data_IF_564468020216
#
_entry.id   IF_564468020216
#
_cell.length_a   1.000
_cell.length_b   1.000
_cell.length_c   1.000
_cell.angle_alpha   90.00
_cell.angle_beta   90.00
_cell.angle_gamma   90.00
#
_symmetry.space_group_name_H-M   'P 1'
#
loop_
_entity.id
_entity.type
_entity.pdbx_description
1 polymer ?
#
# COMPACT_ATOMS: atom_id res chain seq x y z
N UNK A 1 57.65 71.87 -26.74
CA UNK A 1 57.73 71.08 -25.51
C UNK A 1 56.49 72.00 -24.66
N UNK A 2 55.20 71.08 -24.84
CA UNK A 2 54.56 70.13 -24.08
C UNK A 2 54.32 70.98 -22.50
N UNK A 3 53.15 70.90 -21.99
CA UNK A 3 51.88 69.64 -22.57
C UNK A 3 50.67 70.73 -21.71
N UNK A 4 49.66 70.56 -22.02
CA UNK A 4 47.68 70.83 -21.80
C UNK A 4 47.61 69.58 -20.76
N UNK A 5 46.99 70.72 -19.73
CA UNK A 5 45.51 69.22 -18.66
C UNK A 5 44.81 69.34 -18.62
N UNK A 6 43.76 69.25 -19.62
CA UNK A 6 42.28 69.26 -19.08
C UNK A 6 41.91 67.63 -18.22
N UNK A 7 41.13 68.06 -17.52
CA UNK A 7 40.47 67.06 -16.14
C UNK A 7 39.10 66.75 -16.76
N UNK A 8 39.22 65.63 -17.47
CA UNK A 8 37.54 64.95 -17.26
C UNK A 8 37.39 63.98 -15.94
N UNK A 9 35.95 64.50 -15.96
CA UNK A 9 35.03 63.92 -14.74
C UNK A 9 34.29 62.93 -15.23
N UNK A 10 34.91 61.13 -14.89
CA UNK A 10 33.74 60.54 -15.30
C UNK A 10 32.65 60.62 -14.50
N UNK A 11 31.32 60.84 -14.80
CA UNK A 11 29.84 60.42 -14.58
C UNK A 11 29.91 59.17 -14.84
N UNK A 12 29.59 58.40 -13.33
CA UNK A 12 28.97 56.75 -13.40
C UNK A 12 27.62 56.67 -13.62
N UNK A 13 27.17 56.55 -14.99
CA UNK A 13 25.83 55.96 -15.40
C UNK A 13 25.27 55.09 -14.19
N UNK A 14 24.49 55.06 -12.79
CA UNK A 14 23.59 54.26 -12.38
C UNK A 14 22.57 53.33 -13.26
N UNK A 15 22.75 51.96 -13.87
CA UNK A 15 21.84 51.37 -14.25
C UNK A 15 21.05 50.54 -13.15
N UNK A 16 19.86 51.20 -13.26
CA UNK A 16 18.59 50.98 -12.19
C UNK A 16 18.50 49.25 -12.77
N UNK A 17 18.75 48.32 -12.12
CA UNK A 17 18.29 46.70 -12.82
C UNK A 17 16.76 46.79 -12.66
N UNK A 18 16.21 46.83 -13.15
CA UNK A 18 14.64 46.85 -13.24
C UNK A 18 14.76 44.91 -12.80
N UNK A 19 13.91 44.90 -11.49
CA UNK A 19 13.82 43.09 -11.49
C UNK A 19 12.29 42.79 -12.14
N UNK A 20 12.32 42.00 -12.62
CA UNK A 20 10.90 41.19 -13.32
C UNK A 20 10.32 40.82 -12.32
N UNK A 21 9.19 41.39 -12.04
CA UNK A 21 8.39 40.76 -11.43
C UNK A 21 7.44 39.87 -11.46
N UNK A 22 7.40 39.39 -13.14
CA UNK A 22 5.63 38.51 -13.54
C UNK A 22 6.97 37.33 -13.70
N UNK A 23 6.81 36.43 -12.54
CA UNK A 23 6.85 35.05 -12.25
C UNK A 23 6.17 34.17 -13.61
N UNK A 24 6.55 33.09 -14.50
CA UNK A 24 5.36 32.42 -15.19
C UNK A 24 4.35 31.86 -14.31
N UNK A 25 3.15 32.06 -14.79
CA UNK A 25 1.92 31.07 -14.10
C UNK A 25 2.22 29.88 -14.86
N UNK A 26 3.00 29.27 -14.00
CA UNK A 26 3.37 27.39 -13.89
C UNK A 26 1.82 27.04 -13.41
N UNK A 27 0.47 26.82 -14.28
CA UNK A 27 -0.29 25.94 -13.43
C UNK A 27 -0.75 24.25 -13.25
N UNK A 28 -0.07 24.10 -11.69
CA UNK A 28 0.26 23.20 -11.40
C UNK A 28 -1.32 22.49 -11.39
N UNK A 29 -1.57 21.69 -11.90
CA UNK A 29 -2.73 21.23 -12.08
C UNK A 29 -2.77 19.75 -11.08
N UNK A 30 -3.25 20.00 -9.62
CA UNK A 30 -2.54 18.57 -8.99
C UNK A 30 -3.45 17.54 -9.06
N UNK A 31 -2.53 16.36 -9.08
CA UNK A 31 -2.88 15.02 -9.67
C UNK A 31 -4.45 14.46 -8.69
N UNK A 32 -5.01 13.71 -9.97
CA UNK A 32 -6.07 13.34 -9.41
C UNK A 32 -6.39 12.59 -8.16
N UNK A 33 -7.65 12.53 -7.93
CA UNK A 33 -7.96 12.30 -6.10
C UNK A 33 -6.69 12.41 -5.21
N UNK A 34 -6.09 13.77 -5.43
CA UNK A 34 -5.06 13.79 -4.39
C UNK A 34 -5.45 15.55 -3.35
N UNK A 35 -4.26 15.39 -2.43
CA UNK A 35 -4.91 16.27 -1.22
C UNK A 35 -3.25 16.55 -0.70
N UNK A 36 -2.77 17.56 0.07
CA UNK A 36 -1.70 17.84 0.64
C UNK A 36 -1.98 17.83 2.14
N UNK A 37 -1.60 17.50 2.72
CA UNK A 37 -1.46 17.54 4.26
C UNK A 37 0.00 16.70 5.19
N UNK A 38 0.31 17.65 5.76
CA UNK A 38 1.44 17.51 6.79
C UNK A 38 3.08 17.19 6.07
N UNK A 39 3.15 17.96 4.73
CA UNK A 39 4.13 17.98 3.94
C UNK A 39 4.36 16.72 3.10
N UNK A 40 3.27 15.94 2.90
CA UNK A 40 3.00 14.81 1.86
C UNK A 40 1.86 15.05 1.23
N UNK A 41 1.76 14.85 0.15
CA UNK A 41 0.68 14.62 -1.26
C UNK A 41 0.02 13.31 -0.94
N UNK A 42 -1.21 13.01 -0.87
CA UNK A 42 -1.90 12.04 -0.06
C UNK A 42 -2.48 11.71 -1.58
N UNK A 43 -2.68 10.25 -2.55
CA UNK A 43 -3.24 10.19 -3.28
C UNK A 43 -3.87 8.73 -3.04
N UNK A 44 -5.19 9.14 -3.80
CA UNK A 44 -6.29 8.20 -3.86
C UNK A 44 -6.26 7.60 -5.22
N UNK A 45 -5.74 7.68 -5.90
CA UNK A 45 -5.41 7.21 -7.52
C UNK A 45 -4.63 6.02 -7.34
N UNK A 46 -5.70 4.69 -7.22
CA UNK A 46 -5.81 3.41 -7.44
C UNK A 46 -6.29 3.17 -8.32
N UNK A 47 -6.44 1.84 -9.04
CA UNK A 47 -7.04 1.29 -10.28
C UNK A 47 -7.36 -0.14 -10.08
N UNK A 48 -8.43 -0.89 -10.74
CA UNK A 48 -8.37 -2.55 -10.36
C UNK A 48 -7.93 -2.76 -11.86
N UNK A 49 -6.89 -3.83 -11.95
CA UNK A 49 -6.81 -4.16 -13.35
C UNK A 49 -7.84 -5.19 -14.25
N UNK A 50 -8.16 -4.51 -15.39
CA UNK A 50 -9.43 -4.78 -16.51
C UNK A 50 -8.97 -5.86 -16.47
N UNK A 51 -7.61 -7.07 -16.30
CA UNK A 51 -7.77 -8.29 -16.84
C UNK A 51 -7.66 -9.27 -15.58
N UNK A 52 -7.29 -8.75 -14.41
CA UNK A 52 -7.55 -9.08 -12.91
C UNK A 52 -8.37 -8.29 -11.91
N UNK A 53 -9.48 -8.81 -12.64
CA UNK A 53 -10.73 -7.70 -11.34
C UNK A 53 -11.07 -7.75 -10.15
N UNK A 54 -9.77 -8.88 -9.28
CA UNK A 54 -9.79 -8.86 -7.81
C UNK A 54 -8.57 -8.05 -7.41
N UNK A 55 -7.70 -7.30 -8.46
CA UNK A 55 -6.75 -6.87 -8.07
C UNK A 55 -6.57 -5.37 -8.30
N UNK A 56 -5.96 -4.78 -6.70
CA UNK A 56 -5.91 -2.68 -7.18
C UNK A 56 -4.58 -2.69 -6.69
N UNK A 57 -4.33 -2.04 -7.63
CA UNK A 57 -2.69 -1.59 -7.38
C UNK A 57 -3.02 0.35 -7.95
N UNK A 58 -1.69 0.93 -7.45
CA UNK A 58 -1.61 2.34 -7.45
C UNK A 58 -1.24 2.60 -8.58
N UNK A 59 -2.08 3.61 -9.53
CA UNK A 59 -1.69 4.42 -10.23
C UNK A 59 -0.91 4.74 -11.00
N UNK A 60 0.01 5.23 -9.92
CA UNK A 60 1.49 5.67 -10.44
C UNK A 60 2.23 4.88 -9.53
N UNK A 61 3.73 4.33 -10.02
CA UNK A 61 4.66 3.26 -9.32
C UNK A 61 4.88 4.06 -8.14
N UNK A 62 5.09 3.47 -7.04
CA UNK A 62 5.76 3.04 -5.72
C UNK A 62 7.10 3.67 -5.66
N UNK A 63 7.74 4.56 -4.73
CA UNK A 63 8.88 4.96 -4.94
C UNK A 63 9.42 4.78 -3.83
N UNK A 64 10.82 4.86 -3.49
CA UNK A 64 11.35 4.83 -1.92
C UNK A 64 11.00 5.86 -1.15
N UNK A 65 10.66 5.52 -0.05
CA UNK A 65 9.98 6.22 0.75
C UNK A 65 8.02 6.87 0.98
N UNK A 66 7.52 6.07 -0.19
CA UNK A 66 6.14 6.23 -0.28
C UNK A 66 5.61 5.08 0.76
N UNK A 67 4.37 5.62 1.21
CA UNK A 67 3.68 5.14 2.28
C UNK A 67 2.28 4.71 1.78
N UNK A 68 2.18 3.45 1.85
CA UNK A 68 0.83 2.84 1.54
C UNK A 68 0.04 2.74 2.94
N UNK A 69 -0.92 3.43 3.19
CA UNK A 69 -2.09 3.80 4.02
C UNK A 69 -3.28 2.47 3.77
N UNK A 70 -3.16 1.68 4.10
CA UNK A 70 -3.97 0.18 3.66
C UNK A 70 -4.97 0.38 4.89
N UNK A 71 -6.16 0.32 4.98
CA UNK A 71 -7.56 0.15 6.17
C UNK A 71 -9.05 -0.64 5.99
N UNK A 72 -8.27 -1.97 6.56
CA UNK A 72 -9.54 -2.56 5.99
C UNK A 72 -10.67 -1.74 7.24
N UNK A 73 -11.66 -2.01 6.52
CA UNK A 73 -12.79 -1.17 7.27
C UNK A 73 -13.82 -2.11 7.88
N UNK A 74 -14.42 -3.43 7.24
CA UNK A 74 -14.54 -4.59 7.44
C UNK A 74 -14.25 -5.73 6.30
N UNK A 75 -14.01 -6.67 7.71
CA UNK A 75 -13.30 -8.05 6.49
C UNK A 75 -14.53 -9.35 7.19
N UNK A 76 -14.60 -10.38 6.51
CA UNK A 76 -16.09 -11.60 6.91
C UNK A 76 -14.82 -12.26 7.51
N UNK A 77 -15.12 -13.03 8.59
CA UNK A 77 -14.54 -13.91 9.55
C UNK A 77 -13.36 -14.98 8.79
N UNK A 78 -13.74 -15.37 7.07
CA UNK A 78 -12.91 -16.35 6.39
C UNK A 78 -11.76 -15.43 5.46
N UNK A 79 -12.14 -14.22 5.40
CA UNK A 79 -11.60 -13.48 4.62
C UNK A 79 -10.01 -12.83 5.08
N UNK A 80 -9.12 -12.61 4.06
CA UNK A 80 -7.77 -12.39 4.10
C UNK A 80 -7.35 -11.26 3.23
N UNK A 81 -7.02 -9.91 3.44
CA UNK A 81 -6.62 -9.20 2.62
C UNK A 81 -5.15 -9.33 2.73
N UNK A 82 -4.60 -8.96 1.69
CA UNK A 82 -3.32 -9.51 1.36
C UNK A 82 -2.79 -8.44 0.55
N UNK A 83 -1.27 -7.91 0.74
CA UNK A 83 -0.58 -6.73 -0.02
C UNK A 83 0.82 -7.82 -0.71
N UNK A 84 0.76 -8.05 -1.29
CA UNK A 84 2.20 -8.45 -2.40
C UNK A 84 2.62 -7.74 -3.26
N UNK A 85 4.19 -7.74 -3.06
CA UNK A 85 5.07 -7.25 -4.66
C UNK A 85 5.57 -8.32 -5.46
N UNK A 86 6.09 -7.90 -6.47
CA UNK A 86 6.70 -8.90 -7.07
C UNK A 86 8.38 -9.09 -6.65
N UNK A 87 8.93 -10.32 -6.56
CA UNK A 87 9.82 -10.75 -5.95
C UNK A 87 11.15 -11.03 -6.89
N UNK A 88 10.62 -11.42 -8.43
CA UNK A 88 10.65 -11.34 -9.54
C UNK A 88 10.60 -10.41 -10.61
N UNK A 89 11.21 -9.92 -11.32
CA UNK A 89 11.48 -9.32 -12.65
C UNK A 89 10.28 -9.34 -13.63
N UNK A 90 9.88 -10.49 -13.85
CA UNK A 90 8.88 -11.16 -14.94
C UNK A 90 7.00 -11.30 -13.85
N UNK A 91 7.53 -11.23 -12.41
CA UNK A 91 6.64 -11.38 -11.45
C UNK A 91 6.02 -12.75 -11.71
N UNK A 92 6.78 -13.46 -11.93
CA UNK A 92 6.50 -15.17 -11.20
C UNK A 92 6.05 -15.32 -10.19
N UNK A 93 7.37 -14.72 -9.37
CA UNK A 93 7.00 -14.92 -7.91
C UNK A 93 7.09 -13.53 -7.32
N UNK A 94 6.11 -13.95 -6.09
CA UNK A 94 5.51 -12.53 -4.96
C UNK A 94 6.04 -13.06 -3.70
N UNK A 95 6.56 -11.99 -3.16
CA UNK A 95 6.54 -11.78 -1.35
C UNK A 95 5.39 -10.93 -0.70
N UNK A 96 4.93 -11.84 0.19
CA UNK A 96 3.95 -11.06 0.72
C UNK A 96 4.33 -10.27 2.12
N UNK A 97 3.71 -8.94 1.43
CA UNK A 97 4.36 -7.73 2.31
C UNK A 97 3.48 -7.91 3.85
N UNK A 98 2.49 -7.93 3.69
CA UNK A 98 1.42 -7.84 4.80
C UNK A 98 0.30 -8.81 4.79
N UNK A 99 -0.19 -9.24 5.87
CA UNK A 99 -1.83 -9.81 5.28
C UNK A 99 -2.91 -8.72 6.67
N UNK A 100 -4.03 -8.74 6.36
CA UNK A 100 -4.87 -8.50 7.86
C UNK A 100 -6.12 -9.75 7.45
N UNK A 101 -6.86 -9.72 8.50
CA UNK A 101 -7.66 -10.54 8.76
C UNK A 101 -9.25 -10.23 9.57
N UNK A 102 -10.12 -10.58 10.11
CA UNK A 102 -11.21 -10.30 10.90
C UNK A 102 -10.92 -9.88 12.17
N UNK A 103 -10.09 -11.08 12.76
CA UNK A 103 -9.45 -10.38 14.19
C UNK A 103 -8.20 -9.48 14.32
N UNK A 104 -8.04 -9.18 13.16
CA UNK A 104 -6.20 -8.30 13.12
C UNK A 104 -6.76 -7.58 12.07
N UNK A 105 -7.47 -6.68 11.85
CA UNK A 105 -7.94 -5.20 10.71
C UNK A 105 -6.58 -3.96 10.96
N UNK A 106 -6.28 -3.98 12.21
CA UNK A 106 -5.72 -2.81 12.62
C UNK A 106 -6.14 -1.66 13.17
N UNK A 107 -7.30 -1.48 13.11
CA UNK A 107 -8.28 -0.19 13.49
C UNK A 107 -7.47 1.03 13.17
N UNK A 108 -7.63 1.47 13.92
CA UNK A 108 -6.68 3.10 14.34
C UNK A 108 -5.38 2.70 14.22
N UNK A 109 -4.58 1.99 14.39
CA UNK A 109 -3.11 1.25 14.63
C UNK A 109 -2.29 1.69 13.58
N UNK A 110 -2.02 2.64 13.27
CA UNK A 110 -1.24 3.54 11.82
C UNK A 110 -0.03 2.64 11.46
N UNK A 111 0.73 1.89 12.92
CA UNK A 111 1.59 1.21 12.28
C UNK A 111 1.00 -0.50 11.61
N UNK A 112 0.13 -0.75 11.85
CA UNK A 112 -0.10 -1.94 10.84
C UNK A 112 -0.85 -1.61 9.83
N UNK A 113 -1.42 -0.34 9.96
CA UNK A 113 -2.13 -0.13 8.59
C UNK A 113 -1.33 0.94 7.38
N UNK A 114 0.12 1.12 7.85
CA UNK A 114 0.79 2.28 7.35
C UNK A 114 1.67 1.03 6.75
N UNK A 115 2.35 0.68 5.39
CA UNK A 115 3.82 0.46 4.64
C UNK A 115 4.46 0.75 3.97
N UNK A 116 5.49 1.17 4.72
CA UNK A 116 6.54 1.97 3.77
C UNK A 116 7.17 0.63 2.72
N UNK A 117 7.12 2.08 1.58
CA UNK A 117 7.76 1.58 0.29
C UNK A 117 10.02 1.77 0.20
N UNK A 118 10.65 0.34 0.89
CA UNK A 118 11.18 0.02 0.87
C UNK A 118 12.49 0.19 -0.59
N UNK A 119 11.76 0.18 -1.50
CA UNK A 119 12.71 0.54 -3.07
C UNK A 119 11.33 0.04 -4.07
N UNK A 120 11.68 0.50 -5.53
CA UNK A 120 11.09 0.90 -6.19
C UNK A 120 10.22 -0.56 -6.44
N UNK A 121 8.97 -0.99 -6.78
CA UNK A 121 8.57 -2.27 -7.08
C UNK A 121 7.11 -1.91 -7.50
N UNK A 122 6.34 -3.70 -8.22
CA UNK A 122 5.11 -3.49 -8.45
C UNK A 122 4.58 -4.40 -7.77
N UNK A 123 3.08 -3.70 -7.11
CA UNK A 123 2.60 -3.65 -5.43
C UNK A 123 1.08 -4.06 -5.77
N UNK A 124 0.32 -5.15 -5.55
CA UNK A 124 -1.14 -5.04 -5.46
C UNK A 124 -1.87 -6.17 -4.52
N UNK A 125 -2.86 -5.38 -4.33
CA UNK A 125 -3.66 -5.65 -3.05
C UNK A 125 -4.69 -6.41 -3.73
N UNK A 126 -5.07 -7.25 -2.80
CA UNK A 126 -6.25 -8.40 -2.94
C UNK A 126 -7.04 -9.22 -2.07
N UNK A 127 -7.92 -9.58 -2.04
CA UNK A 127 -8.68 -10.60 -1.23
C UNK A 127 -8.85 -12.32 -1.42
N UNK A 128 -8.72 -12.53 -0.53
CA UNK A 128 -8.47 -14.16 -0.33
C UNK A 128 -9.64 -14.55 0.63
N UNK A 129 -10.20 -15.70 0.44
CA UNK A 129 -10.57 -17.03 1.37
C UNK A 129 -10.59 -17.75 1.57
N UNK A 130 -9.94 -18.57 2.90
CA UNK A 130 -9.63 -19.61 3.37
C UNK A 130 -10.82 -20.21 4.26
N UNK A 131 -10.75 -21.38 4.30
CA UNK A 131 -11.75 -22.09 5.31
C UNK A 131 -12.10 -21.84 6.26
N UNK A 132 -13.38 -21.39 6.73
CA UNK A 132 -13.54 -21.15 8.23
C UNK A 132 -12.83 -22.56 8.95
N UNK A 133 -12.04 -21.98 10.24
CA UNK A 133 -11.33 -22.91 11.25
C UNK A 133 -12.07 -22.48 12.41
N UNK A 134 -12.79 -23.36 12.52
CA UNK A 134 -13.38 -23.22 14.22
C UNK A 134 -13.16 -24.25 14.73
N UNK A 135 -12.11 -23.77 15.71
CA UNK A 135 -11.48 -24.59 17.06
C UNK A 135 -10.29 -23.82 17.65
N UNK A 136 -9.93 -24.18 19.14
CA UNK A 136 -9.62 -23.30 19.67
C UNK A 136 -8.48 -23.92 19.81
N UNK A 137 -8.87 -25.43 19.39
CA UNK A 137 -7.31 -26.38 19.57
C UNK A 137 -7.19 -27.49 18.45
N UNK A 138 -6.45 -27.45 17.68
CA UNK A 138 -5.35 -28.22 16.48
C UNK A 138 -5.41 -29.65 17.22
N UNK A 139 -6.31 -30.64 16.69
CA UNK A 139 -6.14 -32.21 17.41
C UNK A 139 -7.08 -32.58 18.99
N UNK A 140 -7.79 -33.43 18.55
CA UNK A 140 -8.49 -33.70 19.66
C UNK A 140 -7.82 -35.47 19.82
N UNK A 141 -7.09 -35.39 21.06
CA UNK A 141 -7.27 -36.92 21.73
C UNK A 141 -8.47 -37.27 21.99
N UNK A 142 -9.43 -37.81 22.03
CA UNK A 142 -11.05 -38.69 22.24
C UNK A 142 -11.11 -37.99 23.19
N UNK A 143 -10.26 -37.51 24.20
CA UNK A 143 -10.77 -36.97 25.76
C UNK A 143 -10.54 -34.95 25.42
N UNK A 144 -11.60 -34.56 25.72
CA UNK A 144 -11.53 -32.58 25.61
C UNK A 144 -10.12 -32.18 26.84
N UNK A 145 -9.62 -32.85 27.25
CA UNK A 145 -8.67 -32.84 28.64
C UNK A 145 -7.42 -32.56 27.97
N UNK A 146 -7.10 -33.70 27.39
CA UNK A 146 -5.60 -33.89 27.00
C UNK A 146 -4.56 -33.05 26.94
N UNK A 147 -3.76 -32.81 28.00
CA UNK A 147 -2.37 -31.51 27.91
C UNK A 147 -1.49 -31.54 26.56
N UNK A 148 -1.51 -32.35 25.77
CA UNK A 148 -1.08 -32.03 24.71
C UNK A 148 -2.08 -31.75 23.83
N UNK A 149 -2.97 -31.18 23.71
CA UNK A 149 -4.08 -30.55 22.77
C UNK A 149 -3.35 -29.20 22.39
N UNK A 150 -2.82 -28.91 20.59
CA UNK A 150 -2.32 -28.07 20.65
C UNK A 150 -3.23 -26.78 20.44
N UNK A 151 -3.07 -25.82 21.23
CA UNK A 151 -4.02 -24.46 20.82
C UNK A 151 -4.12 -24.14 19.47
N UNK A 152 -5.26 -24.01 18.92
CA UNK A 152 -4.91 -23.34 17.52
C UNK A 152 -6.13 -21.76 17.51
N UNK A 153 -5.73 -21.38 16.85
CA UNK A 153 -6.46 -19.70 16.67
C UNK A 153 -7.71 -20.15 15.93
N UNK A 154 -8.62 -19.14 15.54
CA UNK A 154 -9.70 -19.08 14.48
C UNK A 154 -9.03 -18.73 13.57
N UNK A 155 -7.98 -18.05 12.77
CA UNK A 155 -7.79 -17.85 12.08
C UNK A 155 -6.06 -18.32 11.15
N UNK A 156 -5.75 -18.20 10.60
CA UNK A 156 -4.24 -18.68 9.90
C UNK A 156 -3.40 -17.30 10.37
N UNK A 157 -2.29 -17.56 11.00
CA UNK A 157 -1.87 -16.54 10.96
C UNK A 157 -0.01 -16.32 10.60
N UNK A 158 0.21 -17.65 9.69
CA UNK A 158 1.42 -18.19 9.45
C UNK A 158 1.15 -18.13 8.25
N UNK A 159 2.03 -17.79 6.86
CA UNK A 159 1.80 -18.20 5.37
C UNK A 159 3.25 -18.06 5.14
N UNK A 160 3.71 -18.48 3.38
CA UNK A 160 4.39 -18.57 3.18
C UNK A 160 5.25 -17.36 2.89
N UNK A 161 6.04 -16.93 2.79
CA UNK A 161 6.90 -15.66 3.08
C UNK A 161 7.05 -15.37 1.00
N UNK A 162 7.14 -16.36 0.41
CA UNK A 162 7.61 -16.14 -1.22
C UNK A 162 6.44 -17.10 -1.84
N UNK A 163 5.85 -16.64 -2.68
CA UNK A 163 4.68 -17.64 -3.70
C UNK A 163 4.67 -17.04 -5.15
N UNK A 164 3.89 -17.94 -5.66
CA UNK A 164 3.26 -17.45 -7.05
C UNK A 164 2.41 -16.40 -6.72
N UNK A 165 1.95 -15.20 -7.44
CA UNK A 165 1.03 -14.32 -7.38
C UNK A 165 0.15 -14.68 -6.91
N UNK A 166 -0.61 -14.10 -6.55
CA UNK A 166 -2.27 -14.33 -6.12
C UNK A 166 -2.63 -15.55 -5.34
N UNK A 167 -1.79 -15.80 -4.59
CA UNK A 167 -1.69 -17.13 -3.95
C UNK A 167 -1.37 -17.06 -2.21
N UNK A 168 -2.18 -16.96 -1.64
CA UNK A 168 -1.99 -16.70 -0.07
C UNK A 168 -1.79 -18.70 0.56
N UNK A 169 -0.76 -18.96 1.16
CA UNK A 169 -0.25 -20.42 1.62
C UNK A 169 0.01 -20.56 2.82
N UNK A 170 -1.26 -21.19 3.68
CA UNK A 170 -0.55 -20.93 5.54
C UNK A 170 0.50 -22.12 5.33
N UNK A 171 0.84 -21.78 6.47
CA UNK A 171 1.96 -22.46 7.07
C UNK A 171 1.66 -22.72 8.77
N UNK A 172 2.16 -23.60 9.47
CA UNK A 172 2.21 -24.19 10.62
C UNK A 172 0.97 -25.48 11.10
N UNK A 173 0.91 -25.45 12.70
CA UNK A 173 -0.28 -26.43 12.50
C UNK A 173 -1.65 -26.31 12.36
N UNK A 174 -1.86 -25.28 12.40
CA UNK A 174 -3.41 -25.19 11.72
C UNK A 174 -3.59 -25.31 10.74
N UNK A 175 -2.78 -24.88 9.38
CA UNK A 175 -2.79 -25.31 8.13
C UNK A 175 -2.14 -26.46 7.88
N UNK A 176 -1.69 -27.78 9.05
CA UNK A 176 -1.50 -28.83 8.68
C UNK A 176 -2.54 -29.78 9.18
N UNK A 177 -3.39 -29.32 10.12
CA UNK A 177 -4.86 -29.93 10.69
C UNK A 177 -5.94 -29.55 9.39
N UNK A 178 -6.10 -28.70 8.38
CA UNK A 178 -6.72 -28.35 7.89
C UNK A 178 -6.20 -28.06 6.18
N UNK A 179 -5.37 -28.94 5.68
CA UNK A 179 -4.61 -29.51 4.60
C UNK A 179 -5.58 -29.84 3.37
N UNK A 180 -6.17 -30.75 3.51
CA UNK A 180 -7.20 -30.85 2.33
C UNK A 180 -8.28 -29.89 2.10
N UNK A 181 -9.12 -29.26 3.38
CA UNK A 181 -9.49 -27.98 2.44
C UNK A 181 -9.07 -26.63 2.22
N UNK A 182 -7.79 -26.72 2.97
CA UNK A 182 -6.84 -25.41 2.39
C UNK A 182 -6.57 -25.83 0.60
N UNK A 183 -6.14 -26.66 0.47
CA UNK A 183 -5.59 -27.31 -1.32
C UNK A 183 -6.02 -26.52 -2.00
N UNK A 184 -7.83 -26.83 -1.39
CA UNK A 184 -8.82 -26.03 -2.73
C UNK A 184 -8.86 -24.30 -2.33
N UNK A 185 -8.85 -24.24 -1.13
CA UNK A 185 -9.21 -22.61 -1.05
C UNK A 185 -7.49 -21.67 -1.65
N UNK A 186 -6.27 -22.69 -1.86
CA UNK A 186 -5.13 -21.70 -1.81
C UNK A 186 -5.27 -21.75 -3.35
N UNK A 187 -5.90 -22.96 -4.07
CA UNK A 187 -5.92 -22.83 -6.19
C UNK A 187 -7.54 -22.09 -6.61
N UNK A 188 -8.49 -21.47 -4.74
CA UNK A 188 -9.19 -20.53 -6.17
C UNK A 188 -8.62 -19.31 -5.94
N UNK A 189 -9.49 -18.55 -7.13
CA UNK A 189 -9.07 -17.21 -7.26
C UNK A 189 -9.32 -16.22 -6.19
N UNK A 190 -8.66 -15.04 -5.98
CA UNK A 190 -8.90 -14.05 -5.50
C UNK A 190 -10.66 -13.34 -5.56
N UNK A 191 -11.00 -12.93 -4.53
CA UNK A 191 -12.53 -12.17 -4.21
C UNK A 191 -12.21 -11.22 -5.72
N UNK A 192 -13.26 -11.13 -6.01
CA UNK A 192 -13.69 -9.99 -7.07
C UNK A 192 -13.91 -8.34 -6.64
N UNK A 193 -13.76 -7.38 -6.72
CA UNK A 193 -14.28 -6.47 -6.61
C UNK A 193 -15.73 -5.98 -7.08
N UNK A 194 -16.63 -5.84 -6.24
CA UNK A 194 -17.94 -5.82 -6.58
C UNK A 194 -18.22 -4.06 -6.98
N UNK A 195 -17.04 -3.29 -5.70
CA UNK A 195 -17.47 -1.76 -6.22
C UNK A 195 -16.07 -0.97 -5.75
N UNK A 196 -15.76 -0.32 -6.55
CA UNK A 196 -15.11 0.97 -6.40
C UNK A 196 -15.68 2.26 -6.29
N UNK A 197 -14.88 2.99 -5.17
CA UNK A 197 -15.02 4.75 -5.24
C UNK A 197 -13.62 5.54 -4.93
N UNK A 198 -13.78 6.76 -5.03
CA UNK A 198 -12.91 7.92 -4.38
C UNK A 198 -14.04 9.00 -3.43
N UNK A 199 -12.70 8.73 -2.48
CA UNK A 199 -13.36 9.69 -1.71
C UNK A 199 -12.43 10.64 -1.31
N UNK A 200 -12.10 12.09 -1.65
CA UNK A 200 -11.45 12.78 -1.80
C UNK A 200 -10.45 12.53 -2.12
N UNK A 201 -8.90 12.08 -1.14
CA UNK A 201 -7.99 11.79 -1.20
C UNK A 201 -7.51 10.05 -0.90
N UNK A 202 -8.51 9.17 -0.70
CA UNK A 202 -8.87 8.27 -0.21
C UNK A 202 -9.50 7.21 -1.34
N UNK A 203 -8.87 6.31 -1.75
CA UNK A 203 -9.57 5.33 -2.81
C UNK A 203 -10.37 3.95 -1.77
N UNK A 204 -12.00 3.83 -2.07
CA UNK A 204 -12.27 2.67 -1.20
C UNK A 204 -12.96 1.69 -2.30
N UNK A 205 -12.69 0.25 -1.53
CA UNK A 205 -13.09 -0.73 -2.35
C UNK A 205 -14.04 -1.62 -1.88
N UNK A 206 -15.23 -2.43 -2.50
CA UNK A 206 -15.84 -3.30 -1.65
C UNK A 206 -15.60 -4.32 -2.72
N UNK A 207 -15.03 -5.30 -1.95
CA UNK A 207 -15.04 -6.80 -2.37
C UNK A 207 -16.34 -7.69 -2.55
N UNK A 208 -16.45 -8.28 -3.45
CA UNK A 208 -17.38 -9.48 -3.20
C UNK A 208 -17.93 -10.16 -2.25
N UNK A 209 -18.88 -10.03 -1.21
CA UNK A 209 -18.91 -10.29 0.12
C UNK A 209 -19.69 -9.14 1.24
N UNK A 210 -18.95 -7.85 0.43
CA UNK A 210 -19.32 -6.79 1.44
C UNK A 210 -17.96 -6.15 2.07
N UNK A 211 -16.99 -7.03 2.20
CA UNK A 211 -16.23 -6.62 2.64
C UNK A 211 -15.41 -5.62 2.35
N UNK A 212 -14.74 -4.21 3.21
CA UNK A 212 -14.78 -2.99 2.24
C UNK A 212 -13.26 -2.44 2.88
N UNK A 213 -12.16 -1.76 2.30
CA UNK A 213 -10.69 -1.52 2.11
C UNK A 213 -10.55 -0.24 1.81
N UNK A 214 -10.09 0.85 2.65
CA UNK A 214 -9.48 1.88 2.49
C UNK A 214 -8.35 2.00 1.95
N UNK A 215 -8.13 2.84 0.58
CA UNK A 215 -6.50 2.95 0.24
C UNK A 215 -6.00 4.54 0.16
N UNK A 216 -4.77 4.70 0.53
CA UNK A 216 -4.02 5.59 0.20
C UNK A 216 -2.53 5.68 -0.21
N UNK A 217 -1.72 6.76 -0.82
CA UNK A 217 -0.94 6.70 -0.75
C UNK A 217 -0.19 7.97 -0.70
N UNK A 218 0.63 7.91 0.22
CA UNK A 218 1.12 9.31 0.82
C UNK A 218 2.81 9.35 0.36
N UNK A 219 3.22 10.67 -0.82
CA UNK A 219 4.70 10.96 -1.18
C UNK A 219 4.91 12.27 -0.45
N UNK A 220 5.89 12.17 0.06
CA UNK A 220 6.95 13.23 0.81
C UNK A 220 7.07 14.27 0.10
N UNK A 221 6.48 15.50 0.02
CA UNK A 221 6.85 17.06 -1.01
C UNK A 221 8.06 17.31 -0.43
N UNK A 222 8.40 17.57 -1.71
CA UNK A 222 10.12 18.32 -1.90
C UNK A 222 10.89 19.18 -0.77
N UNK A 223 9.31 20.47 -0.26
CA UNK A 223 10.16 20.63 0.92
C UNK A 223 10.53 20.11 2.34
N UNK A 224 10.33 18.48 2.28
CA UNK A 224 10.72 18.08 3.40
C UNK A 224 11.96 17.82 3.38
N UNK A 225 12.43 17.37 2.15
CA UNK A 225 14.26 16.73 1.69
C UNK A 225 15.51 17.93 1.77
N UNK A 226 15.29 19.24 2.47
CA UNK A 226 16.17 20.42 2.70
C UNK A 226 16.40 20.47 4.08
N UNK A 227 15.91 19.39 5.61
CA UNK A 227 16.28 19.69 6.40
C UNK A 227 16.94 18.23 6.81
N UNK A 228 18.12 17.82 6.22
CA UNK A 228 19.53 17.20 7.12
C UNK A 228 20.28 17.93 6.38
#
# INVERSE_FOLDING_TARGET
MKHALISSGLVLASLAASAQTTLPAVNVVAPPFSSQHGGYLISGDFKLDPRMPSVVFPAQALVKDDILSIEPVHLQDNEYLILQECASADCHEASLVRFWSADDIGGDNTRHNRVWITHENKYFLWLKRLPDVSGQSCGQGWFKFDPNTTKCGGHFTSFQQISPPLMLIPSGDLAAYHQDALQKAIQADPVLVAKQTHEGSTYVVTYGGGSTVRVRRMHATKDNRQAD
#
